data_IF_577926453876
#
_entry.id   IF_577926453876
#
_cell.length_a   1.000
_cell.length_b   1.000
_cell.length_c   1.000
_cell.angle_alpha   90.00
_cell.angle_beta   90.00
_cell.angle_gamma   90.00
#
_symmetry.space_group_name_H-M   'P 1'
#
loop_
_entity.id
_entity.type
_entity.pdbx_description
1 polymer ?
#
# COMPACT_ATOMS: atom_id res chain seq x y z
N UNK A 1 -21.10 -17.69 12.63
CA UNK A 1 -20.36 -16.39 12.59
C UNK A 1 -19.37 -16.24 11.38
N UNK A 2 -19.49 -15.04 10.77
CA UNK A 2 -18.47 -14.72 9.71
C UNK A 2 -17.49 -15.11 10.05
N UNK A 3 -16.45 -15.32 9.37
CA UNK A 3 -14.92 -15.87 9.67
C UNK A 3 -14.30 -14.15 9.57
N UNK A 4 -13.68 -14.49 10.33
CA UNK A 4 -12.59 -13.17 10.62
C UNK A 4 -12.22 -12.94 9.40
N UNK A 5 -12.15 -11.15 9.33
CA UNK A 5 -11.47 -10.86 7.70
C UNK A 5 -10.24 -10.68 7.86
N UNK A 6 -9.42 -10.77 6.44
CA UNK A 6 -7.97 -10.27 6.96
C UNK A 6 -7.72 -9.16 5.47
N UNK A 7 -7.45 -8.18 6.07
CA UNK A 7 -6.99 -6.44 5.82
C UNK A 7 -5.33 -6.35 5.43
N UNK A 8 -5.17 -6.08 4.30
CA UNK A 8 -3.54 -5.65 3.76
C UNK A 8 -3.47 -3.93 3.06
N UNK A 9 -2.39 -3.56 3.79
CA UNK A 9 -1.98 -2.31 3.47
C UNK A 9 -0.29 -2.08 3.09
N UNK A 10 0.09 -1.96 1.47
CA UNK A 10 1.47 -1.67 1.35
C UNK A 10 1.54 -0.35 1.09
N UNK A 11 2.27 0.64 1.96
CA UNK A 11 2.27 2.16 2.11
C UNK A 11 1.55 2.58 3.25
N UNK A 12 1.47 2.05 4.04
CA UNK A 12 0.09 2.46 5.30
C UNK A 12 0.75 4.13 5.81
N UNK A 13 1.65 4.54 5.43
CA UNK A 13 2.25 5.72 5.82
C UNK A 13 1.99 6.14 7.92
N UNK A 14 1.25 7.03 8.25
CA UNK A 14 0.81 6.98 9.63
C UNK A 14 -0.58 6.64 9.96
N UNK A 15 -0.98 6.07 9.01
CA UNK A 15 -2.14 6.13 9.19
C UNK A 15 -3.14 6.98 9.16
N UNK A 16 -4.01 7.10 10.04
CA UNK A 16 -5.21 8.19 10.33
C UNK A 16 -4.56 9.25 11.44
N UNK A 17 -2.83 9.18 11.62
CA UNK A 17 -2.33 10.09 12.09
C UNK A 17 -1.76 11.26 11.58
N UNK A 18 -1.69 11.09 10.08
CA UNK A 18 -0.98 12.36 9.65
C UNK A 18 -1.95 13.67 9.47
N UNK A 19 -1.88 14.51 9.99
CA UNK A 19 -2.24 16.09 10.53
C UNK A 19 -2.27 16.80 8.63
N UNK A 20 -1.41 16.53 7.74
CA UNK A 20 -1.59 17.25 6.53
C UNK A 20 -2.75 16.53 5.80
N UNK A 21 -2.95 15.07 5.86
CA UNK A 21 -4.22 14.84 5.42
C UNK A 21 -5.71 15.10 6.18
N UNK A 22 -5.63 15.66 7.31
CA UNK A 22 -6.58 15.97 8.26
C UNK A 22 -6.88 15.14 8.42
N UNK A 23 -6.08 14.19 9.42
CA UNK A 23 -6.66 12.92 10.31
C UNK A 23 -7.30 11.88 9.15
N UNK A 24 -7.44 12.02 7.78
CA UNK A 24 -7.74 10.90 6.79
C UNK A 24 -6.67 9.79 6.21
N UNK A 25 -7.50 8.89 6.14
CA UNK A 25 -6.45 7.21 5.75
C UNK A 25 -7.83 6.70 5.26
N UNK A 26 -8.01 6.27 3.89
CA UNK A 26 -8.74 6.04 3.04
C UNK A 26 -9.02 4.31 3.55
N UNK A 27 -8.22 3.40 3.89
CA UNK A 27 -7.88 1.74 4.32
C UNK A 27 -7.88 2.01 5.89
N UNK A 28 -7.55 2.80 6.51
CA UNK A 28 -8.18 2.78 8.24
C UNK A 28 -9.28 3.28 8.77
N UNK A 29 -9.78 4.15 7.90
CA UNK A 29 -11.28 4.35 7.89
C UNK A 29 -12.56 3.59 7.31
N UNK A 30 -11.89 3.17 6.19
CA UNK A 30 -12.90 1.55 6.23
C UNK A 30 -12.60 0.65 6.80
N UNK A 31 -11.74 0.09 7.95
CA UNK A 31 -11.46 -0.90 7.87
C UNK A 31 -11.62 -0.60 9.46
N UNK A 32 -11.68 0.02 10.11
CA UNK A 32 -11.98 1.25 11.41
C UNK A 32 -13.73 1.00 11.33
N UNK A 33 -14.40 1.45 10.28
CA UNK A 33 -15.87 1.57 9.77
C UNK A 33 -16.25 -0.61 10.10
N UNK A 34 -15.83 -1.00 9.96
CA UNK A 34 -15.98 -2.17 10.27
C UNK A 34 -16.56 -3.02 11.69
N UNK A 35 -17.57 -3.98 11.80
CA UNK A 35 -17.52 -4.56 13.56
C UNK A 35 -16.45 -5.09 13.42
N UNK A 36 -15.60 -4.53 14.97
CA UNK A 36 -14.27 -4.91 14.87
C UNK A 36 -14.04 -6.46 15.27
N UNK A 37 -15.05 -7.02 15.74
CA UNK A 37 -15.35 -8.97 15.49
C UNK A 37 -15.22 -9.30 14.46
N UNK A 38 -15.24 -8.64 13.29
CA UNK A 38 -15.44 -8.95 12.18
C UNK A 38 -13.50 -9.26 11.05
N UNK A 39 -13.08 -8.08 11.87
CA UNK A 39 -11.74 -8.15 11.31
C UNK A 39 -10.57 -8.84 12.07
N UNK A 40 -10.14 -10.00 11.56
CA UNK A 40 -9.38 -11.01 12.15
C UNK A 40 -7.77 -10.52 11.92
N UNK A 41 -7.68 -9.53 11.25
CA UNK A 41 -6.12 -9.49 11.00
C UNK A 41 -5.35 -8.61 10.00
N UNK A 42 -4.57 -7.76 10.35
CA UNK A 42 -4.24 -6.58 9.29
C UNK A 42 -2.92 -6.45 9.58
N UNK A 43 -2.49 -6.40 8.21
CA UNK A 43 -1.13 -6.56 7.77
C UNK A 43 -0.96 -5.18 7.26
N UNK A 44 0.32 -4.17 7.33
CA UNK A 44 0.72 -2.81 7.42
C UNK A 44 2.50 -2.95 7.04
N UNK A 45 2.23 -2.51 6.20
CA UNK A 45 3.68 -2.06 5.23
C UNK A 45 4.32 -0.67 5.18
N UNK A 46 5.09 -0.50 5.73
CA UNK A 46 5.44 1.27 6.13
C UNK A 46 7.18 1.18 5.44
N UNK A 47 7.95 1.73 5.10
CA UNK A 47 9.11 1.88 4.81
C UNK A 47 9.98 2.91 5.40
N UNK A 48 9.12 4.13 5.72
CA UNK A 48 9.65 5.57 6.44
C UNK A 48 9.00 5.05 7.87
N UNK A 49 10.25 5.19 8.86
CA UNK A 49 10.62 4.78 10.07
C UNK A 49 10.00 6.33 10.66
N UNK A 50 9.66 7.48 10.06
CA UNK A 50 9.28 8.55 10.82
C UNK A 50 7.47 8.15 10.29
N UNK A 51 6.98 7.57 9.92
CA UNK A 51 5.97 7.09 10.19
C UNK A 51 5.09 6.22 10.99
N UNK A 52 5.83 5.47 11.36
CA UNK A 52 6.25 4.05 12.06
C UNK A 52 5.30 4.27 13.84
N UNK A 53 6.12 5.34 14.34
CA UNK A 53 5.32 5.84 15.69
C UNK A 53 3.61 5.87 15.80
N UNK A 54 3.07 7.30 14.59
CA UNK A 54 1.68 7.81 14.45
C UNK A 54 1.08 6.19 13.44
N UNK A 55 1.92 5.56 13.09
CA UNK A 55 0.80 3.94 12.58
C UNK A 55 0.60 3.01 13.68
N UNK A 56 1.75 2.80 14.81
CA UNK A 56 1.15 2.20 15.57
C UNK A 56 0.40 3.04 16.42
N UNK A 57 0.28 4.37 16.68
CA UNK A 57 -0.83 4.89 17.38
C UNK A 57 -2.01 4.93 16.50
N UNK A 58 -2.36 4.77 15.32
CA UNK A 58 -3.44 4.39 14.72
C UNK A 58 -3.89 3.69 14.89
N UNK A 59 -3.34 2.37 14.84
CA UNK A 59 -3.68 0.90 15.37
C UNK A 59 -3.52 0.23 16.44
N UNK A 60 -3.49 0.83 17.57
CA UNK A 60 -3.16 0.44 18.88
C UNK A 60 -4.47 -0.44 19.35
N UNK A 61 -5.59 -0.26 19.18
CA UNK A 61 -7.23 -0.62 19.32
C UNK A 61 -7.88 -1.82 19.20
N UNK A 62 -6.61 -2.17 18.09
CA UNK A 62 -6.67 -3.21 17.30
C UNK A 62 -5.23 -4.57 17.69
N UNK A 63 -5.77 -5.28 18.48
CA UNK A 63 -4.22 -6.22 18.42
C UNK A 63 -3.91 -7.49 17.95
N UNK A 64 -4.90 -7.38 16.43
CA UNK A 64 -4.67 -7.73 15.47
C UNK A 64 -4.08 -7.41 13.98
N UNK A 65 -3.25 -6.37 14.81
CA UNK A 65 -2.80 -5.41 13.83
C UNK A 65 -1.16 -5.68 13.64
N UNK A 66 -0.43 -6.13 12.41
CA UNK A 66 0.73 -6.40 12.61
C UNK A 66 1.93 -5.33 11.16
N UNK A 67 2.33 -4.82 12.53
CA UNK A 67 3.54 -3.48 11.44
C UNK A 67 4.60 -3.80 10.64
N UNK A 68 5.10 -3.88 9.04
CA UNK A 68 6.39 -4.23 8.75
C UNK A 68 6.95 -3.13 8.11
N UNK A 69 8.18 -2.99 8.98
CA UNK A 69 9.23 -2.06 8.56
C UNK A 69 10.28 -1.95 7.61
N UNK A 70 8.93 -2.75 6.26
CA UNK A 70 10.14 -2.82 4.92
C UNK A 70 9.70 -1.61 3.48
N UNK A 71 10.03 -1.94 2.57
CA UNK A 71 9.52 -1.47 1.17
C UNK A 71 9.24 -3.03 0.43
N UNK A 72 7.97 -2.76 0.11
CA UNK A 72 7.90 -3.24 -1.31
C UNK A 72 8.23 -3.25 -2.37
N UNK A 73 9.88 -4.11 -2.97
CA UNK A 73 10.40 -4.09 -4.14
C UNK A 73 9.57 -4.46 -5.85
N UNK A 74 9.97 -3.55 -6.54
CA UNK A 74 9.37 -4.14 -7.84
C UNK A 74 9.87 -5.54 -8.43
N UNK A 75 10.73 -5.81 -7.57
CA UNK A 75 11.83 -7.21 -8.42
C UNK A 75 11.78 -8.16 -7.08
N UNK A 76 11.48 -9.74 -7.28
CA UNK A 76 11.87 -10.19 -5.92
C UNK A 76 12.93 -10.56 -5.25
N UNK A 77 14.21 -10.17 -5.71
CA UNK A 77 15.56 -10.49 -5.71
C UNK A 77 16.36 -9.16 -5.27
N UNK A 78 15.45 -8.45 -5.06
CA UNK A 78 15.45 -6.91 -4.27
C UNK A 78 15.54 -6.63 -2.91
N UNK A 79 16.54 -6.96 -1.96
CA UNK A 79 16.37 -7.04 -0.89
C UNK A 79 16.60 -5.75 0.07
N UNK A 80 16.81 -4.60 -0.73
CA UNK A 80 16.86 -3.23 -0.19
C UNK A 80 16.67 -2.23 -1.61
N UNK A 81 16.31 -1.28 -0.76
CA UNK A 81 16.28 0.04 -1.89
C UNK A 81 16.69 1.28 -1.22
N UNK A 82 16.99 1.92 -2.06
CA UNK A 82 16.96 3.37 -1.77
C UNK A 82 15.57 4.26 -1.83
N UNK A 83 14.93 4.52 -1.49
CA UNK A 83 14.34 6.05 -1.11
C UNK A 83 14.76 6.97 -1.60
N UNK A 84 13.98 8.01 -2.43
CA UNK A 84 14.22 9.52 -2.43
C UNK A 84 13.02 10.16 -1.40
N UNK A 85 13.33 11.41 -0.53
CA UNK A 85 12.71 12.25 -0.06
C UNK A 85 13.21 13.40 -0.53
N UNK A 86 12.14 14.55 0.07
CA UNK A 86 12.30 16.22 0.22
C UNK A 86 11.85 16.16 1.57
N UNK A 87 13.00 17.69 2.25
CA UNK A 87 12.64 17.50 3.79
C UNK A 87 11.16 18.72 3.48
N UNK A 88 10.86 19.11 2.59
CA UNK A 88 10.11 20.00 2.69
C UNK A 88 8.56 19.28 2.38
N UNK A 89 8.41 17.79 2.44
CA UNK A 89 7.70 16.69 2.29
C UNK A 89 7.31 16.23 4.19
N UNK A 90 7.65 16.67 4.71
CA UNK A 90 7.64 16.88 6.01
C UNK A 90 5.78 16.98 6.68
N UNK A 91 6.10 16.61 7.76
CA UNK A 91 6.71 15.76 8.70
C UNK A 91 6.82 13.88 8.15
N UNK A 92 5.33 13.54 7.34
CA UNK A 92 4.85 12.06 7.03
C UNK A 92 5.31 11.82 6.45
N UNK A 93 6.34 12.97 4.99
CA UNK A 93 6.77 12.16 3.50
C UNK A 93 5.96 11.56 2.75
N UNK A 94 4.82 12.28 2.39
CA UNK A 94 3.88 11.46 1.42
C UNK A 94 4.46 11.07 0.30
N UNK A 95 5.42 11.64 -0.41
CA UNK A 95 5.69 11.17 -1.46
C UNK A 95 7.05 10.69 -1.48
N UNK A 96 7.62 9.80 -0.72
CA UNK A 96 9.08 9.39 -0.41
C UNK A 96 8.73 7.98 -1.62
N UNK A 97 9.42 7.82 -2.19
CA UNK A 97 9.94 6.65 -3.71
C UNK A 97 10.65 6.83 -3.64
N UNK A 98 11.17 5.24 -4.61
CA UNK A 98 11.88 4.26 -4.93
C UNK A 98 12.84 5.35 -6.35
N UNK A 99 11.56 6.09 -6.81
CA UNK A 99 12.01 6.71 -8.04
C UNK A 99 12.59 8.08 -7.62
N UNK A 100 13.24 8.60 -7.82
CA UNK A 100 13.59 9.94 -7.81
C UNK A 100 13.10 11.41 -8.43
N UNK A 101 12.75 11.11 -9.81
CA UNK A 101 11.94 11.98 -10.68
C UNK A 101 10.83 11.99 -9.79
N UNK A 102 10.01 11.03 -9.15
CA UNK A 102 8.19 11.04 -8.40
C UNK A 102 8.54 11.99 -7.62
N UNK A 103 9.69 12.20 -6.58
CA UNK A 103 10.35 13.17 -5.85
C UNK A 103 10.13 14.85 -5.83
N UNK A 104 11.15 14.89 -7.28
CA UNK A 104 11.53 15.85 -7.94
C UNK A 104 9.85 16.58 -9.07
N UNK A 105 9.29 15.87 -9.33
CA UNK A 105 8.05 16.53 -9.49
C UNK A 105 6.87 17.18 -9.04
N UNK A 106 7.01 16.54 -7.74
CA UNK A 106 6.37 17.62 -6.49
C UNK A 106 7.44 18.39 -5.93
N UNK A 107 8.77 18.45 -5.71
CA UNK A 107 9.70 19.39 -5.37
C UNK A 107 10.85 19.30 -6.35
N UNK A 108 10.67 20.30 -7.24
CA UNK A 108 11.39 20.49 -8.09
C UNK A 108 12.30 21.22 -8.04
N UNK A 109 12.79 22.15 -6.79
CA UNK A 109 13.69 22.82 -6.44
C UNK A 109 14.79 22.28 -5.80
N UNK A 110 14.34 20.96 -5.02
CA UNK A 110 14.90 20.53 -4.04
C UNK A 110 15.78 19.42 -3.93
N UNK A 111 17.09 19.82 -3.06
CA UNK A 111 17.98 18.77 -3.10
C UNK A 111 17.28 17.42 -2.67
N UNK A 112 16.76 16.44 -3.20
CA UNK A 112 16.61 15.07 -2.79
C UNK A 112 17.57 14.52 -1.73
N UNK A 113 17.02 14.13 -0.49
CA UNK A 113 17.71 13.11 0.70
C UNK A 113 17.08 11.38 0.48
N UNK A 114 18.35 10.97 0.66
CA UNK A 114 17.87 9.41 0.51
C UNK A 114 18.09 8.59 1.80
N UNK A 115 17.10 7.67 2.17
CA UNK A 115 17.37 6.55 3.06
C UNK A 115 17.30 5.30 2.27
N UNK A 116 18.08 4.10 2.82
CA UNK A 116 17.95 2.53 2.70
C UNK A 116 17.39 1.69 3.32
N UNK A 117 16.41 0.70 2.72
CA UNK A 117 15.35 0.48 3.73
C UNK A 117 15.40 -1.24 3.34
N UNK A 118 15.25 -2.20 4.08
CA UNK A 118 15.10 -3.57 3.84
C UNK A 118 14.04 -3.44 2.90
N UNK A 119 14.26 -4.21 1.60
CA UNK A 119 12.85 -4.93 0.61
C UNK A 119 12.31 -6.22 0.91
N UNK A 120 11.22 -6.75 0.30
CA UNK A 120 10.86 -7.57 -0.61
C UNK A 120 9.58 -7.72 -1.63
N UNK A 121 9.97 -8.66 -2.33
CA UNK A 121 8.87 -8.68 -3.47
C UNK A 121 7.24 -8.97 -3.00
N UNK A 122 6.41 -8.30 -3.46
CA UNK A 122 4.48 -8.35 -3.15
C UNK A 122 4.58 -9.79 -2.75
N UNK A 123 4.41 -10.73 -3.44
CA UNK A 123 4.48 -11.64 -3.58
C UNK A 123 5.01 -12.59 -2.48
N UNK A 124 6.80 -12.37 -2.23
CA UNK A 124 7.27 -13.63 -0.97
C UNK A 124 6.89 -12.98 -0.08
N UNK A 125 6.22 -11.35 0.44
CA UNK A 125 5.84 -10.75 1.36
C UNK A 125 4.63 -11.69 1.83
N UNK A 126 3.90 -11.42 0.84
CA UNK A 126 2.38 -11.79 1.04
C UNK A 126 2.07 -13.12 1.35
N UNK A 127 3.39 -14.47 0.61
CA UNK A 127 3.22 -15.57 1.19
C UNK A 127 4.03 -16.26 2.70
N UNK A 128 4.83 -15.22 2.65
CA UNK A 128 5.47 -15.65 4.04
C UNK A 128 4.95 -15.03 5.14
N UNK A 129 4.33 -13.62 4.78
CA UNK A 129 3.80 -12.88 5.92
C UNK A 129 2.09 -13.30 6.20
N UNK A 130 0.90 -13.34 5.10
CA UNK A 130 -0.02 -13.79 5.36
C UNK A 130 -0.67 -15.43 4.81
N UNK A 131 0.31 -15.92 4.01
CA UNK A 131 0.48 -17.44 3.84
C UNK A 131 -1.05 -17.83 2.81
N UNK A 132 -1.76 -19.25 3.10
CA UNK A 132 -2.40 -18.96 2.10
C UNK A 132 -3.93 -18.70 2.51
N UNK A 133 -4.14 -17.39 3.79
CA UNK A 133 -5.88 -17.21 4.23
C UNK A 133 -5.81 -16.05 3.34
N UNK A 134 -7.01 -16.08 2.51
CA UNK A 134 -7.72 -14.99 1.76
C UNK A 134 -8.06 -13.61 2.23
N UNK A 135 -7.20 -12.56 1.83
CA UNK A 135 -7.11 -11.71 1.76
C UNK A 135 -8.63 -10.94 1.14
N UNK A 136 -8.96 -9.92 2.13
CA UNK A 136 -10.49 -9.59 1.94
C UNK A 136 -10.33 -8.37 1.03
N UNK A 137 -9.21 -7.81 1.12
CA UNK A 137 -9.01 -6.33 0.60
C UNK A 137 -7.31 -5.86 0.87
N UNK A 138 -6.68 -6.23 -0.19
CA UNK A 138 -5.35 -5.50 -0.41
C UNK A 138 -5.31 -4.03 -0.62
N UNK A 139 -4.84 -3.01 -0.02
CA UNK A 139 -4.55 -2.11 -0.81
C UNK A 139 -3.16 -1.63 -1.03
N UNK A 140 -2.62 -0.44 -1.99
CA UNK A 140 -1.38 -0.48 -2.32
C UNK A 140 -1.46 1.30 -3.14
N UNK A 141 -0.74 2.08 -2.44
CA UNK A 141 0.08 3.28 -2.62
C UNK A 141 1.05 3.39 -2.18
N UNK A 142 2.22 3.34 -3.37
CA UNK A 142 3.42 2.87 -3.54
C UNK A 142 4.64 4.02 -3.93
N UNK A 143 3.80 5.09 -4.35
CA UNK A 143 4.00 6.53 -4.63
C UNK A 143 5.06 6.51 -5.69
N UNK A 144 4.63 5.59 -7.19
CA UNK A 144 4.89 5.47 -8.16
C UNK A 144 4.98 4.43 -8.92
N UNK A 145 5.71 3.30 -8.07
CA UNK A 145 6.17 2.11 -8.52
C UNK A 145 5.33 0.81 -8.39
N UNK A 146 3.97 1.51 -8.39
CA UNK A 146 2.13 1.02 -8.66
C UNK A 146 2.35 -0.64 -10.40
N UNK A 147 3.02 0.27 -11.17
CA UNK A 147 3.02 -0.65 -12.44
C UNK A 147 4.04 -1.90 -11.88
N UNK A 148 5.17 -1.41 -11.77
CA UNK A 148 6.17 -2.40 -11.98
C UNK A 148 6.35 -3.81 -10.70
N UNK A 149 5.34 -3.26 -9.85
CA UNK A 149 4.84 -4.33 -8.64
C UNK A 149 4.17 -5.25 -9.23
N UNK A 150 2.95 -4.38 -9.64
CA UNK A 150 1.39 -4.85 -9.85
C UNK A 150 1.46 -6.42 -11.21
N UNK A 151 2.58 -5.55 -12.25
CA UNK A 151 2.60 -6.46 -13.53
C UNK A 151 3.55 -7.21 -13.16
N UNK A 152 4.82 -7.41 -12.14
CA UNK A 152 5.78 -8.64 -11.89
C UNK A 152 5.33 -9.34 -10.28
N UNK A 153 4.11 -9.32 -10.05
CA UNK A 153 3.62 -10.39 -9.36
C UNK A 153 2.63 -11.07 -9.88
N UNK A 154 2.65 -12.55 -9.83
CA UNK A 154 1.96 -13.68 -9.79
C UNK A 154 0.53 -13.76 -9.17
N UNK A 155 -0.63 -12.86 -9.64
CA UNK A 155 -1.82 -12.96 -8.48
C UNK A 155 -2.54 -14.16 -8.88
N UNK A 156 -2.37 -15.27 -9.27
CA UNK A 156 -2.72 -16.58 -9.64
C UNK A 156 -1.96 -17.59 -8.21
N UNK A 157 -0.90 -16.83 -7.69
CA UNK A 157 -0.72 -17.23 -6.36
C UNK A 157 -1.31 -16.63 -4.84
N UNK A 158 -1.56 -15.52 -5.25
CA UNK A 158 -2.76 -14.66 -4.02
C UNK A 158 -4.14 -15.01 -4.35
N UNK A 159 -4.35 -15.21 -2.98
CA UNK A 159 -5.85 -15.09 -2.76
C UNK A 159 -6.89 -13.89 -2.30
N UNK A 160 -6.81 -12.96 -3.44
CA UNK A 160 -7.26 -11.43 -3.04
C UNK A 160 -8.29 -11.22 -3.24
N UNK A 161 -9.48 -10.62 -2.82
CA UNK A 161 -10.82 -10.82 -3.11
C UNK A 161 -10.93 -8.93 -3.87
N UNK A 162 -10.90 -8.43 -2.93
CA UNK A 162 -10.53 -6.63 -3.59
C UNK A 162 -9.03 -5.94 -3.54
N UNK A 163 -8.89 -5.04 -4.34
CA UNK A 163 -7.58 -4.80 -4.66
C UNK A 163 -7.97 -3.35 -4.82
N UNK A 164 -7.59 -2.66 -4.05
CA UNK A 164 -7.33 -0.97 -3.87
C UNK A 164 -5.98 -0.18 -4.71
N UNK A 165 -5.93 0.18 -5.43
CA UNK A 165 -4.73 0.67 -6.24
C UNK A 165 -4.84 2.11 -6.65
N UNK A 166 -3.81 2.81 -6.11
CA UNK A 166 -3.54 3.99 -6.32
C UNK A 166 -3.37 4.21 -7.75
N UNK A 167 -4.21 5.27 -8.88
CA UNK A 167 -4.22 5.03 -10.33
C UNK A 167 -3.32 6.71 -10.46
N UNK A 168 -3.05 7.35 -9.81
CA UNK A 168 -3.08 8.96 -10.60
C UNK A 168 -1.20 8.92 -10.75
N UNK A 169 -0.65 8.00 -10.63
CA UNK A 169 0.58 7.79 -10.72
C UNK A 169 1.02 7.07 -12.29
N UNK A 170 -0.13 6.15 -12.71
CA UNK A 170 -0.29 5.43 -13.86
C UNK A 170 -0.41 5.54 -14.81
N UNK A 171 -1.46 6.78 -15.48
CA UNK A 171 -2.11 7.49 -16.38
C UNK A 171 -2.28 6.26 -17.33
N UNK A 172 -1.69 5.89 -18.42
CA UNK A 172 -1.68 5.03 -19.54
C UNK A 172 -1.85 3.55 -19.10
N UNK A 173 -0.63 3.45 -18.11
CA UNK A 173 -0.38 1.91 -17.81
C UNK A 173 -1.38 1.35 -16.76
N UNK A 174 -2.79 2.32 -16.84
CA UNK A 174 -3.86 1.61 -15.89
C UNK A 174 -4.76 0.69 -16.73
N UNK A 175 -4.69 0.75 -17.95
CA UNK A 175 -5.53 0.20 -19.02
C UNK A 175 -4.69 -1.17 -19.21
N UNK A 176 -3.02 -1.20 -18.86
CA UNK A 176 -2.33 -2.27 -19.22
C UNK A 176 -2.30 -3.24 -17.84
N UNK A 177 -2.46 -2.07 -17.00
CA UNK A 177 -2.66 -2.93 -15.52
C UNK A 177 -4.41 -3.62 -15.55
N UNK A 178 -5.56 -3.03 -15.86
CA UNK A 178 -6.17 -3.59 -15.77
C UNK A 178 -6.46 -4.61 -16.91
N UNK A 179 -5.70 -5.13 -17.90
CA UNK A 179 -5.86 -6.34 -18.78
C UNK A 179 -5.01 -7.43 -18.18
N UNK A 180 -3.78 -6.76 -17.56
CA UNK A 180 -2.85 -7.90 -16.64
C UNK A 180 -4.00 -8.59 -15.75
N UNK A 181 -4.36 -7.94 -14.80
CA UNK A 181 -5.08 -8.14 -14.03
C UNK A 181 -6.68 -9.06 -14.47
N UNK A 182 -6.93 -8.28 -15.53
CA UNK A 182 -8.43 -9.38 -16.04
C UNK A 182 -8.00 -11.02 -16.31
N UNK A 183 -6.48 -10.88 -16.46
CA UNK A 183 -6.06 -12.67 -16.65
C UNK A 183 -6.23 -13.41 -16.13
N UNK A 184 -6.12 -13.22 -14.19
CA UNK A 184 -6.67 -13.41 -13.09
C UNK A 184 -7.59 -13.69 -12.27
N UNK A 185 -8.67 -13.03 -13.17
CA UNK A 185 -10.64 -13.14 -12.85
C UNK A 185 -10.38 -11.16 -12.34
N UNK A 186 -9.56 -10.44 -12.30
CA UNK A 186 -9.94 -9.45 -11.27
C UNK A 186 -10.87 -8.57 -12.53
N UNK A 187 -11.66 -7.62 -12.08
CA UNK A 187 -12.30 -6.62 -12.86
C UNK A 187 -12.90 -5.61 -12.12
N UNK A 188 -12.42 -4.41 -13.00
CA UNK A 188 -12.73 -2.83 -12.42
C UNK A 188 -14.04 -2.66 -12.00
N UNK A 189 -14.51 -2.51 -10.22
CA UNK A 189 -15.76 -2.01 -9.92
C UNK A 189 -16.07 -0.81 -9.32
N UNK A 190 -15.35 0.26 -9.61
CA UNK A 190 -15.53 1.44 -9.08
C UNK A 190 -14.03 1.98 -8.33
N UNK A 191 -14.34 3.26 -7.91
CA UNK A 191 -13.60 3.75 -6.79
C UNK A 191 -12.54 2.54 -5.85
N UNK A 192 -11.32 2.68 -4.91
CA UNK A 192 -11.08 2.00 -4.13
C UNK A 192 -11.01 2.99 -3.02
N UNK A 193 -10.14 2.37 -1.75
CA UNK A 193 -10.75 3.29 -0.65
C UNK A 193 -10.27 4.34 -0.38
N UNK A 194 -9.06 5.16 -1.14
CA UNK A 194 -8.87 6.57 -0.83
C UNK A 194 -9.85 7.28 -0.55
N UNK A 195 -9.61 8.45 0.01
CA UNK A 195 -10.06 9.49 0.44
C UNK A 195 -10.71 10.30 -0.61
N UNK A 196 -9.34 10.83 -1.03
CA UNK A 196 -9.77 11.77 -1.96
C UNK A 196 -10.23 10.91 -3.44
N UNK A 197 -10.47 9.47 -3.49
CA UNK A 197 -10.94 8.99 -4.61
C UNK A 197 -9.85 9.04 -5.75
N UNK A 198 -8.05 8.78 -5.35
CA UNK A 198 -7.19 8.06 -5.95
C UNK A 198 -7.14 7.18 -6.16
N UNK A 199 -7.83 6.20 -5.34
CA UNK A 199 -8.25 4.21 -5.54
C UNK A 199 -8.94 4.22 -7.03
N UNK A 200 -8.82 3.33 -7.47
CA UNK A 200 -9.33 2.32 -8.51
C UNK A 200 -9.67 0.93 -7.71
N UNK A 201 -10.47 0.30 -7.36
CA UNK A 201 -10.90 -0.82 -6.66
C UNK A 201 -10.88 -2.32 -8.05
N UNK A 202 -10.24 -3.03 -8.44
CA UNK A 202 -10.57 -4.15 -8.86
C UNK A 202 -11.10 -5.45 -7.71
N UNK A 203 -12.25 -6.21 -8.30
CA UNK A 203 -12.35 -7.83 -7.38
C UNK A 203 -12.45 -8.43 -8.32
N UNK A 204 -11.77 -10.01 -7.62
CA UNK A 204 -11.75 -10.93 -8.20
C UNK A 204 -13.07 -11.75 -8.14
N UNK A 205 -13.31 -12.56 -9.34
CA UNK A 205 -15.23 -12.94 -9.55
C UNK A 205 -15.11 -14.38 -9.63
#
# INVERSE_FOLDING_TARGET
MPSASTYVQIGAGAGDQDARAGYRDGFSEYVKSLPQESVGRIVLVEPNPVNIAGLRTCWESYPCAEIHELGIAPYPTMTSATFYYSENDGPHFQVMSMKPDHVTKHYPSDSLKTITVPCVGLEDFIHETVGPEKIDLLALDIEGIEKEVMLGTDWASIDCRDLSLEYIHLGDDLQLLANHLATFGFQFVGQGVDHNGFDVLFRRM
#
